data_IF_160246605649
#
_entry.id   IF_160246605649
#
_cell.length_a   1.000
_cell.length_b   1.000
_cell.length_c   1.000
_cell.angle_alpha   90.00
_cell.angle_beta   90.00
_cell.angle_gamma   90.00
#
_symmetry.space_group_name_H-M   'P 1'
#
loop_
_entity.id
_entity.type
_entity.pdbx_description
1 polymer ?
#
# COMPACT_ATOMS: atom_id res chain seq x y z
N UNK A 1 -4.31 7.83 9.75
CA UNK A 1 -4.57 6.70 9.33
C UNK A 1 -3.18 5.32 9.78
N UNK A 2 -4.03 4.69 10.32
CA UNK A 2 -2.53 3.84 10.39
C UNK A 2 -2.38 2.85 9.67
N UNK A 3 -0.90 2.79 9.10
CA UNK A 3 -0.11 2.31 8.49
C UNK A 3 -0.32 0.66 7.55
N UNK A 4 -0.82 0.06 8.83
CA UNK A 4 -1.02 -1.38 9.35
C UNK A 4 -2.23 -1.44 8.32
N UNK A 5 -3.36 -0.55 8.69
CA UNK A 5 -4.46 -0.77 8.21
C UNK A 5 -5.08 -0.84 6.38
N UNK A 6 -4.31 0.17 6.40
CA UNK A 6 -3.47 0.31 4.70
C UNK A 6 -3.42 -0.88 4.18
N UNK A 7 -1.94 -1.43 4.67
CA UNK A 7 -1.81 -3.00 3.90
C UNK A 7 -2.02 -4.29 4.75
N UNK A 8 -3.10 -3.90 5.50
CA UNK A 8 -4.11 -5.07 5.90
C UNK A 8 -5.64 -5.36 4.71
N UNK A 9 -5.45 -4.00 4.36
CA UNK A 9 -6.83 -3.95 3.96
C UNK A 9 -6.46 -4.43 1.99
N UNK A 10 -5.24 -3.87 1.94
CA UNK A 10 -4.80 -4.15 0.50
C UNK A 10 -4.12 -5.27 0.27
N UNK A 11 -3.73 -6.25 1.52
CA UNK A 11 -3.76 -7.86 1.30
C UNK A 11 -4.73 -8.37 1.47
N UNK A 12 -5.62 -7.88 2.36
CA UNK A 12 -7.34 -8.73 2.33
C UNK A 12 -7.95 -8.95 1.04
N UNK A 13 -7.70 -7.61 0.23
CA UNK A 13 -8.69 -6.84 -0.86
C UNK A 13 -7.87 -8.24 -2.13
N UNK A 14 -5.82 -8.51 -2.07
CA UNK A 14 -5.51 -9.67 -2.57
C UNK A 14 -5.53 -10.75 -2.28
N UNK A 15 -5.86 -10.87 -1.33
CA UNK A 15 -5.57 -12.40 -0.77
C UNK A 15 -7.25 -12.68 -1.25
N UNK A 16 -8.18 -12.07 -1.23
CA UNK A 16 -9.78 -12.20 -1.79
C UNK A 16 -9.73 -12.48 -3.00
N UNK A 17 -9.18 -11.21 -3.25
CA UNK A 17 -9.01 -11.44 -5.14
C UNK A 17 -8.51 -13.09 -5.84
N UNK A 18 -7.41 -13.06 -5.39
CA UNK A 18 -6.92 -14.54 -5.20
C UNK A 18 -7.04 -15.80 -4.90
N UNK A 19 -7.83 -15.69 -3.83
CA UNK A 19 -9.19 -17.00 -3.42
C UNK A 19 -10.51 -16.93 -4.10
N UNK A 20 -10.80 -15.54 -5.00
CA UNK A 20 -11.84 -16.06 -5.91
C UNK A 20 -11.31 -16.40 -6.92
N UNK A 21 -10.39 -15.82 -7.51
CA UNK A 21 -9.53 -16.56 -9.17
C UNK A 21 -9.26 -17.98 -8.62
N UNK A 22 -8.91 -18.47 -7.64
CA UNK A 22 -8.43 -19.96 -7.31
C UNK A 22 -9.76 -20.96 -7.12
N UNK A 23 -10.77 -20.09 -6.91
CA UNK A 23 -11.85 -20.95 -6.57
C UNK A 23 -12.98 -21.09 -8.29
N UNK A 24 -12.36 -20.42 -9.11
CA UNK A 24 -12.93 -20.05 -10.50
C UNK A 24 -11.28 -20.76 -11.21
N UNK A 25 -10.62 -21.21 -11.05
CA UNK A 25 -9.69 -22.02 -11.76
C UNK A 25 -9.66 -23.28 -11.71
N UNK A 26 -10.40 -24.00 -11.29
CA UNK A 26 -11.35 -25.43 -11.33
C UNK A 26 -11.91 -25.75 -13.11
N UNK A 27 -12.18 -24.69 -13.80
CA UNK A 27 -12.52 -25.07 -15.07
C UNK A 27 -10.83 -25.26 -15.80
N UNK A 28 -11.02 -26.43 -16.51
CA UNK A 28 -9.89 -26.68 -17.30
C UNK A 28 -9.95 -25.62 -18.72
N UNK A 29 -9.10 -24.80 -18.50
CA UNK A 29 -8.79 -24.46 -20.23
C UNK A 29 -7.39 -24.66 -20.53
N UNK A 30 -7.76 -26.12 -21.58
CA UNK A 30 -6.71 -26.88 -22.13
C UNK A 30 -6.08 -25.66 -22.95
N UNK A 31 -4.74 -25.57 -22.55
CA UNK A 31 -4.31 -24.26 -23.80
C UNK A 31 -3.12 -25.03 -24.43
N UNK A 32 -3.69 -26.11 -25.60
CA UNK A 32 -2.89 -26.55 -26.08
C UNK A 32 -1.86 -25.57 -27.49
N UNK A 33 -0.47 -25.99 -27.60
CA UNK A 33 0.57 -24.96 -28.24
C UNK A 33 0.03 -25.98 -29.84
N UNK A 34 -0.13 -25.99 -30.61
CA UNK A 34 -0.03 -25.58 -31.97
C UNK A 34 0.46 -24.79 -32.93
N UNK A 35 1.57 -24.64 -33.03
CA UNK A 35 2.03 -24.23 -34.38
C UNK A 35 1.68 -24.71 -35.45
N UNK A 36 0.74 -23.92 -36.79
CA UNK A 36 0.49 -24.02 -38.13
C UNK A 36 -0.17 -22.76 -38.14
N UNK A 37 -0.53 -22.41 -39.50
CA UNK A 37 -1.35 -21.29 -39.77
C UNK A 37 -3.04 -21.30 -39.40
N UNK A 38 -3.40 -20.94 -38.82
CA UNK A 38 -5.01 -21.05 -38.13
C UNK A 38 -6.11 -20.91 -39.51
N UNK A 39 -6.29 -21.90 -40.42
CA UNK A 39 -7.03 -21.99 -41.24
C UNK A 39 -8.62 -21.17 -40.20
N UNK A 40 -8.78 -19.52 -40.10
CA UNK A 40 -10.25 -19.10 -39.54
C UNK A 40 -11.29 -19.61 -40.25
N UNK A 41 -11.72 -20.42 -39.06
CA UNK A 41 -13.35 -20.57 -39.72
C UNK A 41 -14.56 -19.26 -39.27
N UNK A 42 -15.08 -19.16 -40.41
CA UNK A 42 -15.92 -18.30 -40.00
C UNK A 42 -16.63 -18.07 -38.77
N UNK A 43 -16.84 -17.39 -38.04
CA UNK A 43 -17.80 -17.94 -37.07
C UNK A 43 -18.95 -17.47 -37.32
N UNK A 44 -19.59 -16.96 -38.22
CA UNK A 44 -20.88 -16.93 -38.36
C UNK A 44 -21.62 -18.33 -38.69
N UNK A 45 -21.06 -19.74 -38.56
CA UNK A 45 -21.49 -21.36 -38.53
C UNK A 45 -22.19 -20.96 -37.58
N UNK A 46 -22.13 -20.60 -35.92
CA UNK A 46 -22.19 -21.04 -35.18
C UNK A 46 -23.42 -20.67 -34.50
N UNK A 47 -24.79 -21.55 -33.99
CA UNK A 47 -25.71 -20.92 -33.57
C UNK A 47 -25.93 -20.84 -32.06
N UNK A 48 -25.14 -21.27 -31.79
CA UNK A 48 -24.59 -21.49 -29.90
C UNK A 48 -23.58 -20.39 -29.36
N UNK A 49 -23.88 -20.06 -28.42
CA UNK A 49 -22.99 -18.95 -27.35
C UNK A 49 -21.49 -19.45 -27.20
N UNK A 50 -22.06 -21.13 -26.49
CA UNK A 50 -20.76 -21.94 -26.13
C UNK A 50 -19.96 -22.49 -27.58
N UNK A 51 -20.59 -23.04 -28.66
CA UNK A 51 -19.90 -23.24 -29.89
C UNK A 51 -19.27 -22.04 -30.42
N UNK A 52 -19.86 -20.51 -30.63
CA UNK A 52 -19.19 -19.40 -31.16
C UNK A 52 -18.14 -19.10 -30.52
N UNK A 53 -18.28 -19.26 -28.99
CA UNK A 53 -16.81 -18.55 -28.07
C UNK A 53 -15.62 -19.42 -27.78
N UNK A 54 -15.98 -20.48 -28.65
CA UNK A 54 -14.55 -21.89 -28.09
C UNK A 54 -13.77 -20.88 -28.71
N UNK A 55 -13.65 -20.25 -30.09
CA UNK A 55 -12.58 -19.37 -30.74
C UNK A 55 -12.51 -18.07 -30.22
N UNK A 56 -11.29 -17.64 -29.50
CA UNK A 56 -11.41 -15.97 -28.92
C UNK A 56 -11.61 -15.06 -29.86
N UNK A 57 -11.57 -15.00 -31.26
CA UNK A 57 -11.87 -14.80 -32.52
C UNK A 57 -13.06 -14.25 -32.52
N UNK A 58 -13.93 -15.11 -32.40
CA UNK A 58 -15.37 -14.79 -32.24
C UNK A 58 -16.13 -13.91 -30.94
N UNK A 59 -17.08 -13.12 -31.51
CA UNK A 59 -17.92 -11.74 -30.62
C UNK A 59 -19.49 -12.92 -30.89
N UNK A 60 -20.33 -13.06 -29.68
CA UNK A 60 -21.43 -13.86 -29.50
C UNK A 60 -22.46 -12.49 -29.25
N UNK A 61 -23.84 -12.14 -29.96
CA UNK A 61 -24.53 -10.70 -29.66
C UNK A 61 -25.77 -11.58 -29.48
N UNK A 62 -25.95 -11.35 -27.94
CA UNK A 62 -27.32 -12.11 -27.40
C UNK A 62 -28.61 -11.65 -27.86
N UNK A 63 -28.62 -10.25 -28.07
CA UNK A 63 -29.52 -9.38 -28.61
C UNK A 63 -30.20 -10.08 -29.87
N UNK A 64 -29.83 -10.91 -30.75
CA UNK A 64 -30.15 -10.97 -32.31
C UNK A 64 -29.59 -12.80 -32.22
N UNK A 65 -29.39 -13.21 -31.03
CA UNK A 65 -28.67 -14.35 -30.80
C UNK A 65 -27.58 -15.15 -32.52
N UNK A 66 -26.48 -14.21 -32.74
CA UNK A 66 -25.42 -14.22 -34.24
C UNK A 66 -24.22 -13.90 -33.34
N UNK A 67 -23.34 -15.18 -33.93
CA UNK A 67 -22.03 -15.27 -33.81
C UNK A 67 -21.20 -14.76 -35.18
N UNK A 68 -20.72 -13.37 -35.04
CA UNK A 68 -19.90 -12.79 -35.60
C UNK A 68 -18.35 -12.75 -35.49
N UNK A 69 -17.38 -12.24 -36.51
CA UNK A 69 -15.64 -12.15 -35.86
C UNK A 69 -15.98 -11.03 -35.05
N UNK A 70 -14.56 -11.13 -34.13
CA UNK A 70 -14.56 -10.08 -33.03
C UNK A 70 -13.55 -8.72 -34.44
N UNK A 71 -14.00 -8.09 -34.10
CA UNK A 71 -13.41 -6.92 -35.55
C UNK A 71 -12.19 -6.10 -34.26
N UNK A 72 -10.89 -7.32 -34.13
CA UNK A 72 -9.67 -7.15 -33.79
C UNK A 72 -9.14 -5.23 -34.38
N UNK A 73 -9.58 -4.96 -34.86
CA UNK A 73 -9.32 -3.55 -35.42
C UNK A 73 -9.34 -2.51 -34.46
N UNK A 74 -10.86 -3.01 -34.02
CA UNK A 74 -11.76 -1.58 -32.57
C UNK A 74 -11.31 -2.38 -31.27
N UNK A 75 -10.51 -1.97 -30.38
CA UNK A 75 -9.98 -2.35 -28.81
C UNK A 75 -11.60 -2.81 -28.20
N UNK A 76 -13.19 -2.33 -28.70
CA UNK A 76 -13.92 -2.49 -28.12
C UNK A 76 -15.38 -2.08 -29.10
N UNK A 77 -15.78 -3.32 -29.50
CA UNK A 77 -17.24 -3.74 -30.86
C UNK A 77 -17.58 -2.17 -30.94
N UNK A 78 -18.00 -1.24 -31.97
CA UNK A 78 -19.54 -0.48 -31.74
C UNK A 78 -20.78 -0.89 -31.48
N UNK A 79 -21.30 0.05 -30.79
CA UNK A 79 -22.54 -0.20 -30.32
C UNK A 79 -23.69 -0.76 -31.88
N UNK A 80 -23.47 -0.40 -32.67
CA UNK A 80 -24.10 -0.85 -34.11
C UNK A 80 -23.86 -2.17 -34.51
N UNK A 81 -22.85 -3.17 -34.23
CA UNK A 81 -22.64 -4.52 -33.88
C UNK A 81 -23.83 -5.01 -32.99
N UNK A 82 -22.86 -5.00 -31.71
CA UNK A 82 -23.59 -5.27 -30.69
C UNK A 82 -23.63 -4.10 -29.62
N UNK A 83 -24.92 -4.48 -28.68
CA UNK A 83 -24.59 -3.69 -27.60
C UNK A 83 -24.20 -4.34 -26.30
N UNK A 84 -22.96 -2.95 -25.94
CA UNK A 84 -21.56 -3.98 -25.32
C UNK A 84 -22.11 -5.04 -23.68
N UNK A 85 -23.63 -4.31 -23.33
CA UNK A 85 -24.17 -5.47 -22.00
C UNK A 85 -24.96 -6.37 -22.60
N UNK A 86 -25.27 -6.68 -24.54
CA UNK A 86 -25.40 -8.41 -24.95
C UNK A 86 -24.00 -8.78 -25.57
N UNK A 87 -22.99 -8.49 -25.91
CA UNK A 87 -22.11 -9.07 -26.34
C UNK A 87 -21.55 -9.56 -24.84
N UNK A 88 -20.75 -11.22 -25.87
CA UNK A 88 -20.04 -12.10 -24.63
C UNK A 88 -18.96 -12.45 -25.95
N UNK A 89 -17.62 -12.30 -25.07
CA UNK A 89 -16.36 -12.76 -25.82
C UNK A 89 -15.96 -13.59 -24.55
N UNK A 90 -15.00 -14.74 -25.00
CA UNK A 90 -14.42 -15.63 -24.71
C UNK A 90 -15.27 -16.48 -23.57
N UNK A 91 -16.73 -16.03 -22.51
CA UNK A 91 -17.34 -17.07 -22.07
C UNK A 91 -18.86 -16.09 -22.23
N UNK A 92 -19.58 -17.49 -21.87
CA UNK A 92 -21.08 -17.09 -22.39
C UNK A 92 -21.73 -16.59 -21.21
N UNK A 93 -21.06 -16.62 -20.02
CA UNK A 93 -21.78 -16.43 -18.73
C UNK A 93 -21.97 -14.56 -18.37
N UNK A 94 -20.65 -14.36 -18.98
CA UNK A 94 -20.19 -12.52 -18.19
C UNK A 94 -20.18 -11.70 -19.77
N UNK A 95 -21.16 -10.45 -19.58
CA UNK A 95 -20.94 -9.40 -20.78
C UNK A 95 -19.78 -9.09 -20.91
N UNK A 96 -19.51 -8.41 -21.97
CA UNK A 96 -18.82 -7.65 -22.41
C UNK A 96 -17.89 -6.70 -21.65
N UNK A 97 -19.72 -5.86 -21.15
CA UNK A 97 -19.50 -4.56 -20.61
C UNK A 97 -18.64 -5.07 -18.93
N UNK A 98 -19.27 -5.99 -18.14
CA UNK A 98 -18.85 -6.56 -16.86
C UNK A 98 -16.74 -7.02 -17.11
N UNK A 99 -16.86 -7.67 -18.29
CA UNK A 99 -15.24 -7.99 -18.34
C UNK A 99 -14.47 -6.90 -18.71
N UNK A 100 -14.93 -5.99 -18.79
CA UNK A 100 -14.12 -4.22 -19.03
C UNK A 100 -14.14 -4.34 -17.91
N UNK A 101 -15.14 -3.60 -17.23
CA UNK A 101 -15.06 -3.61 -15.45
C UNK A 101 -14.59 -4.22 -14.57
N UNK A 102 -14.06 -5.49 -14.73
CA UNK A 102 -13.44 -6.09 -13.73
C UNK A 102 -12.03 -6.25 -14.37
N UNK A 103 -11.53 -5.73 -15.77
CA UNK A 103 -9.83 -5.58 -15.85
C UNK A 103 -9.72 -4.45 -15.25
N UNK A 104 -10.60 -3.11 -15.21
CA UNK A 104 -10.41 -2.37 -15.23
C UNK A 104 -10.30 -2.33 -13.32
N UNK A 105 -11.03 -2.59 -12.71
CA UNK A 105 -10.75 -2.45 -11.37
C UNK A 105 -9.33 -3.38 -10.96
N UNK A 106 -9.14 -4.55 -11.87
CA UNK A 106 -7.57 -5.57 -11.13
C UNK A 106 -6.89 -4.69 -11.90
N UNK A 107 -6.67 -3.67 -12.98
CA UNK A 107 -5.25 -3.24 -13.57
C UNK A 107 -5.18 -1.88 -12.81
N UNK A 108 -6.74 -1.18 -12.37
CA UNK A 108 -6.63 0.11 -11.39
C UNK A 108 -5.88 -0.41 -9.81
N UNK A 109 -6.50 -1.12 -9.40
CA UNK A 109 -6.33 -1.79 -7.94
C UNK A 109 -4.71 -1.95 -7.90
N UNK A 110 -3.97 -2.42 -8.89
CA UNK A 110 -2.69 -2.79 -9.18
C UNK A 110 -1.88 -1.86 -9.38
N UNK A 111 -2.35 -0.94 -10.13
CA UNK A 111 -1.65 0.46 -10.24
C UNK A 111 -1.45 1.80 -9.34
N UNK A 112 -2.80 1.49 -8.87
CA UNK A 112 -2.69 2.00 -7.20
C UNK A 112 -1.91 1.55 -5.94
N UNK A 113 -2.10 0.37 -5.91
CA UNK A 113 -0.74 -0.21 -4.63
C UNK A 113 -0.21 -0.30 -5.30
N UNK A 114 0.83 -0.20 -6.31
CA UNK A 114 2.31 0.07 -6.73
C UNK A 114 2.66 1.86 -6.73
N UNK A 115 1.62 2.25 -6.36
CA UNK A 115 1.35 4.53 -6.67
C UNK A 115 1.85 4.34 -5.58
N UNK A 116 0.97 3.79 -4.26
CA UNK A 116 1.11 3.94 -2.84
C UNK A 116 2.02 3.14 -2.19
N UNK A 117 2.69 2.27 -2.76
CA UNK A 117 4.20 1.89 -2.51
C UNK A 117 5.03 2.20 -2.84
N UNK A 118 5.56 2.21 -3.84
CA UNK A 118 6.25 3.78 -4.34
C UNK A 118 6.22 4.68 -4.04
N UNK A 119 5.23 5.61 -3.27
CA UNK A 119 5.50 6.59 -2.82
C UNK A 119 5.60 6.93 -1.14
N UNK A 120 4.86 5.48 -0.76
CA UNK A 120 5.26 5.38 0.55
C UNK A 120 6.76 4.59 1.37
N UNK A 121 7.64 4.33 0.20
CA UNK A 121 8.31 3.70 0.01
C UNK A 121 10.08 4.45 -0.21
N UNK A 122 9.58 4.80 -0.91
CA UNK A 122 10.55 6.39 -1.48
C UNK A 122 10.31 7.49 -0.88
N UNK A 123 9.36 7.85 -0.71
CA UNK A 123 9.07 9.16 -0.33
C UNK A 123 9.62 9.36 1.64
N UNK A 124 9.10 8.35 2.38
CA UNK A 124 9.13 7.49 3.48
C UNK A 124 11.09 7.48 3.60
N UNK A 125 11.50 6.64 2.97
CA UNK A 125 13.11 6.91 3.28
C UNK A 125 13.77 8.23 3.19
N UNK A 126 13.42 9.04 2.60
CA UNK A 126 13.55 10.23 2.31
C UNK A 126 13.56 11.32 3.39
N UNK A 127 12.16 11.23 3.53
CA UNK A 127 11.57 11.94 4.51
C UNK A 127 12.15 11.44 6.01
N UNK A 128 12.23 10.02 6.60
CA UNK A 128 12.72 9.52 8.40
C UNK A 128 13.73 9.60 8.33
N UNK A 129 14.81 9.93 7.32
CA UNK A 129 16.22 10.02 7.10
C UNK A 129 16.05 11.66 7.80
N UNK A 130 15.33 12.75 7.49
CA UNK A 130 15.52 13.96 8.01
C UNK A 130 14.81 13.88 9.21
N UNK A 131 13.59 13.49 9.30
CA UNK A 131 13.19 13.84 10.63
C UNK A 131 13.33 12.93 11.27
N UNK A 132 14.05 11.66 11.69
CA UNK A 132 15.01 11.32 12.68
C UNK A 132 16.15 11.80 12.99
N UNK A 133 17.11 12.59 11.64
CA UNK A 133 18.20 13.54 11.85
C UNK A 133 17.51 15.10 12.92
N UNK A 134 16.56 15.11 12.51
CA UNK A 134 15.71 16.85 13.17
C UNK A 134 15.69 16.20 15.00
N UNK A 135 14.87 15.31 14.93
CA UNK A 135 14.73 14.48 16.47
C UNK A 135 16.00 14.49 17.04
N UNK A 136 16.48 13.64 16.49
CA UNK A 136 18.56 13.77 17.39
C UNK A 136 18.73 15.27 17.33
N UNK A 137 18.66 16.07 16.30
CA UNK A 137 19.21 17.64 16.81
C UNK A 137 18.42 18.51 18.16
N UNK A 138 17.35 17.76 18.35
CA UNK A 138 16.55 18.53 19.47
C UNK A 138 16.71 17.65 20.54
N UNK A 139 16.95 16.46 20.46
CA UNK A 139 17.19 15.95 21.98
C UNK A 139 18.58 16.07 22.41
N UNK A 140 19.49 16.17 21.34
CA UNK A 140 20.67 16.99 21.77
C UNK A 140 20.93 18.60 22.58
N UNK A 141 19.80 19.19 21.87
CA UNK A 141 19.72 20.81 22.14
C UNK A 141 19.10 20.69 23.79
N UNK A 142 17.61 19.97 23.78
CA UNK A 142 17.38 19.89 24.80
C UNK A 142 18.53 19.02 25.97
N UNK A 143 19.49 18.37 25.79
CA UNK A 143 20.26 17.93 26.75
C UNK A 143 21.45 18.93 27.84
N UNK A 144 21.65 19.87 26.13
CA UNK A 144 22.65 21.11 26.64
C UNK A 144 22.06 21.83 27.69
N UNK A 145 20.62 22.14 26.94
CA UNK A 145 19.77 23.17 28.14
C UNK A 145 20.12 22.67 29.47
N UNK A 146 19.47 21.07 29.86
CA UNK A 146 19.83 20.57 30.57
C UNK A 146 20.47 21.02 31.48
N UNK A 147 22.03 20.33 31.22
CA UNK A 147 23.42 20.75 31.16
C UNK A 147 23.54 21.78 31.67
N UNK A 148 23.29 22.88 31.20
CA UNK A 148 23.84 24.30 31.92
C UNK A 148 22.86 24.99 32.86
N UNK A 149 21.72 24.32 32.85
CA UNK A 149 20.64 24.78 33.93
C UNK A 149 21.25 23.78 35.31
N UNK A 150 21.88 22.65 34.94
CA UNK A 150 21.91 21.90 36.27
C UNK A 150 23.58 22.36 36.86
N UNK A 151 24.87 22.83 35.85
CA UNK A 151 25.88 23.62 36.09
C UNK A 151 25.46 25.12 36.77
N UNK A 152 24.53 25.78 36.46
CA UNK A 152 24.29 27.19 37.21
C UNK A 152 23.42 26.85 38.51
N UNK A 153 23.38 25.53 38.94
CA UNK A 153 22.41 25.03 40.51
C UNK A 153 23.66 24.38 40.80
N UNK A 154 24.37 23.78 40.12
CA UNK A 154 25.71 23.41 40.99
C UNK A 154 26.85 24.21 41.33
N UNK A 155 26.85 25.75 41.00
CA UNK A 155 27.41 26.63 40.94
C UNK A 155 26.93 26.96 41.88
N UNK A 156 25.31 28.10 41.97
CA UNK A 156 24.88 28.52 43.12
C UNK A 156 24.67 27.56 44.87
N UNK A 157 24.64 26.40 44.43
CA UNK A 157 24.69 25.46 45.55
C UNK A 157 26.21 25.58 46.38
N UNK A 158 27.55 25.33 45.63
CA UNK A 158 28.54 25.06 45.85
C UNK A 158 28.96 26.89 46.71
N UNK A 159 28.45 27.98 46.03
CA UNK A 159 28.49 29.15 46.71
C UNK A 159 27.91 28.93 48.28
N UNK A 160 26.46 28.65 48.29
CA UNK A 160 25.67 28.45 48.98
C UNK A 160 26.30 28.05 50.24
N UNK A 161 26.84 26.80 49.59
CA UNK A 161 27.43 25.86 50.99
C UNK A 161 28.81 26.38 51.39
N UNK A 162 29.45 27.02 50.59
CA UNK A 162 30.97 27.90 51.00
C UNK A 162 30.03 28.83 52.08
N UNK A 163 29.46 29.85 52.01
CA UNK A 163 28.89 30.75 52.68
C UNK A 163 28.54 30.11 54.09
N UNK A 164 27.69 28.87 53.73
CA UNK A 164 27.61 28.08 55.13
C UNK A 164 28.16 27.79 56.15
N UNK A 165 29.19 27.53 55.27
CA UNK A 165 30.78 26.93 55.95
C UNK A 165 31.66 27.77 56.93
N UNK A 166 31.63 29.12 55.79
CA UNK A 166 32.27 30.33 56.51
C UNK A 166 31.64 30.50 57.70
N UNK A 167 30.22 30.74 58.26
CA UNK A 167 29.73 31.29 59.38
C UNK A 167 28.98 30.07 60.10
N UNK A 168 29.63 28.88 60.02
CA UNK A 168 29.55 27.37 60.71
C UNK A 168 28.09 26.72 61.10
N UNK A 169 27.35 27.44 60.10
CA UNK A 169 25.89 26.97 59.95
C UNK A 169 25.93 25.24 59.36
N UNK A 170 27.19 24.60 59.20
CA UNK A 170 27.01 23.37 58.69
C UNK A 170 28.38 22.63 60.30
N UNK A 171 27.82 21.41 60.73
CA UNK A 171 28.57 21.07 61.69
C UNK A 171 29.53 20.31 60.73
N UNK A 172 30.48 20.95 60.22
CA UNK A 172 31.79 20.46 60.22
C UNK A 172 33.12 20.35 61.07
N UNK A 173 33.47 18.92 61.64
CA UNK A 173 34.43 19.23 62.54
C UNK A 173 35.01 19.99 62.26
N UNK A 174 35.84 21.12 62.15
CA UNK A 174 36.67 21.88 62.25
C UNK A 174 36.70 23.27 62.28
N UNK A 175 35.36 23.45 62.64
CA UNK A 175 35.01 25.29 63.06
C UNK A 175 35.86 25.48 64.39
N UNK A 176 36.62 26.11 64.65
CA UNK A 176 37.37 26.62 66.00
C UNK A 176 36.35 26.78 67.08
N UNK A 177 34.86 27.63 67.13
CA UNK A 177 33.94 27.33 68.07
C UNK A 177 33.13 26.00 68.53
N UNK A 178 33.28 25.46 67.70
CA UNK A 178 32.52 24.06 68.16
C UNK A 178 32.57 23.47 69.27
N UNK A 179 34.00 23.82 69.89
CA UNK A 179 34.27 22.85 71.50
C UNK A 179 32.99 23.31 72.18
N UNK A 180 32.59 24.75 72.10
CA UNK A 180 31.81 25.33 73.46
C UNK A 180 30.02 24.95 73.42
N UNK A 181 29.70 24.08 72.64
CA UNK A 181 28.24 23.54 72.66
C UNK A 181 28.33 22.00 73.52
N UNK A 182 29.36 22.00 74.03
CA UNK A 182 28.66 20.34 74.62
C UNK A 182 29.34 20.50 75.83
N UNK A 183 28.51 21.47 76.72
CA UNK A 183 28.54 21.84 78.27
C UNK A 183 27.11 22.01 78.77
#
# INVERSE_FOLDING_TARGET
MDKSRVFVSMWGFLLMCVAFSLTEATKPTTITPTTHPAVHKPCNTQTSCELCLANVSCLWCQTNSSCSDYPVSYVIPPASVCKLSQARWGVCWVNFEALIIAMAVVCGTLLLAVTVCCCCCCCKRRHSSSFDREDEQFARRREEIRQRSDERKAERKGKHDEIRKKYGLIPDSDHPYSKFENE
#
